data_IF_268673598731
#
_entry.id   IF_268673598731
#
_cell.length_a   1.000
_cell.length_b   1.000
_cell.length_c   1.000
_cell.angle_alpha   90.00
_cell.angle_beta   90.00
_cell.angle_gamma   90.00
#
_symmetry.space_group_name_H-M   'P 1'
#
loop_
_entity.id
_entity.type
_entity.pdbx_description
1 polymer ?
#
# COMPACT_ATOMS: atom_id res chain seq x y z
N UNK A 1 2.64 -20.30 22.49
CA UNK A 1 2.79 -19.36 22.13
C UNK A 1 1.79 -18.39 23.58
N UNK A 2 1.99 -17.66 24.58
CA UNK A 2 1.15 -17.32 25.88
C UNK A 2 -0.07 -16.97 24.97
N UNK A 3 -0.78 -17.56 25.47
CA UNK A 3 -2.56 -16.85 25.12
C UNK A 3 -2.66 -15.34 25.14
N UNK A 4 -2.13 -14.62 25.87
CA UNK A 4 -2.55 -12.91 26.08
C UNK A 4 -1.51 -12.56 24.61
N UNK A 5 -0.42 -13.05 24.20
CA UNK A 5 0.37 -12.50 23.24
C UNK A 5 -0.85 -12.83 22.08
N UNK A 6 -0.86 -14.28 21.97
CA UNK A 6 -1.86 -14.17 20.56
C UNK A 6 -3.34 -14.06 20.69
N UNK A 7 -3.93 -13.42 21.63
CA UNK A 7 -5.11 -12.35 21.63
C UNK A 7 -4.61 -10.90 20.69
N UNK A 8 -4.03 -10.73 21.45
CA UNK A 8 -3.12 -9.34 20.82
C UNK A 8 -2.81 -9.04 19.31
N UNK A 9 -2.43 -9.57 18.90
CA UNK A 9 -1.41 -10.47 17.69
C UNK A 9 -3.14 -10.78 16.48
N UNK A 10 -4.22 -11.46 16.94
CA UNK A 10 -5.15 -11.57 16.74
C UNK A 10 -6.21 -10.92 16.20
N UNK A 11 -6.32 -9.57 17.19
CA UNK A 11 -7.37 -8.51 16.89
C UNK A 11 -6.37 -7.74 16.05
N UNK A 12 -5.57 -7.30 16.33
CA UNK A 12 -4.58 -6.57 15.47
C UNK A 12 -4.75 -6.69 13.82
N UNK A 13 -4.29 -8.13 13.57
CA UNK A 13 -4.33 -8.99 12.45
C UNK A 13 -5.88 -8.97 11.92
N UNK A 14 -7.02 -8.95 12.87
CA UNK A 14 -8.47 -8.71 12.20
C UNK A 14 -8.30 -7.27 11.57
N UNK A 15 -8.11 -6.21 12.48
CA UNK A 15 -8.25 -5.26 11.91
C UNK A 15 -7.60 -4.28 10.50
N UNK A 16 -6.31 -5.03 10.74
CA UNK A 16 -5.82 -4.80 9.04
C UNK A 16 -6.45 -5.47 7.93
N UNK A 17 -6.96 -6.13 7.99
CA UNK A 17 -8.00 -7.12 7.29
C UNK A 17 -9.48 -6.78 6.98
N UNK A 18 -9.99 -6.36 8.10
CA UNK A 18 -11.58 -5.77 8.14
C UNK A 18 -11.62 -3.83 8.29
N UNK A 19 -10.55 -3.38 8.78
CA UNK A 19 -10.83 -2.04 8.80
C UNK A 19 -9.76 -1.18 8.06
N UNK A 20 -8.65 -1.77 7.71
CA UNK A 20 -7.57 -0.90 6.80
C UNK A 20 -7.07 -1.33 5.73
N UNK A 21 -7.70 -2.33 5.42
CA UNK A 21 -7.53 -3.58 3.99
C UNK A 21 -7.84 -2.76 2.76
N UNK A 22 -8.80 -1.66 2.37
CA UNK A 22 -9.89 -1.14 1.56
C UNK A 22 -8.67 0.67 1.67
N UNK A 23 -8.48 0.89 2.53
CA UNK A 23 -7.36 2.02 2.21
C UNK A 23 -5.80 1.54 1.74
N UNK A 24 -5.61 0.79 2.01
CA UNK A 24 -4.18 -0.18 1.78
C UNK A 24 -4.44 -1.00 0.24
N UNK A 25 -5.43 -1.00 0.29
CA UNK A 25 -5.74 -1.60 -1.42
C UNK A 25 -6.09 -0.14 -2.72
N UNK A 26 -6.51 0.59 -1.93
CA UNK A 26 -6.63 1.93 -2.40
C UNK A 26 -5.62 2.64 -2.90
N UNK A 27 -4.73 3.03 -1.89
CA UNK A 27 -3.09 3.74 -2.14
C UNK A 27 -2.13 2.43 -2.91
N UNK A 28 -2.55 1.20 -3.04
CA UNK A 28 -1.47 0.75 -3.59
C UNK A 28 -2.16 0.58 -5.42
N UNK A 29 -3.68 0.75 -5.72
CA UNK A 29 -4.23 0.98 -6.72
C UNK A 29 -3.55 1.88 -7.72
N UNK A 30 -4.01 3.30 -6.14
CA UNK A 30 -3.47 4.67 -6.87
C UNK A 30 -2.03 4.83 -7.60
N UNK A 31 -1.50 4.03 -6.55
CA UNK A 31 0.12 4.29 -6.75
C UNK A 31 0.80 3.27 -8.16
N UNK A 32 -0.35 2.79 -8.49
CA UNK A 32 0.36 1.80 -9.69
C UNK A 32 -0.27 2.39 -10.42
N UNK A 33 -1.13 2.94 -10.68
CA UNK A 33 -1.45 3.78 -11.81
C UNK A 33 -1.07 5.27 -12.14
N UNK A 34 -0.78 5.50 -13.41
CA UNK A 34 -0.05 7.02 -13.59
C UNK A 34 -0.91 8.20 -13.05
N UNK A 35 -0.91 8.82 -12.52
CA UNK A 35 -1.67 10.43 -12.11
C UNK A 35 -1.99 11.03 -13.69
N UNK A 36 -3.19 11.18 -13.79
CA UNK A 36 -3.41 12.33 -15.28
C UNK A 36 -3.34 13.21 -14.58
N UNK A 37 -2.90 13.91 -15.84
CA UNK A 37 -1.71 15.55 -15.37
C UNK A 37 -2.71 16.14 -16.78
N UNK A 38 -2.91 17.54 -16.65
CA UNK A 38 -3.64 18.36 -17.53
C UNK A 38 -2.88 18.10 -18.35
N UNK A 39 -3.97 18.47 -19.75
CA UNK A 39 -3.67 18.29 -21.10
C UNK A 39 -2.01 19.19 -21.95
N UNK A 40 -2.55 20.49 -20.93
CA UNK A 40 -1.32 21.76 -21.19
C UNK A 40 0.25 20.81 -20.88
N UNK A 41 0.19 20.10 -19.94
CA UNK A 41 1.51 19.47 -19.14
C UNK A 41 1.60 17.55 -20.56
N UNK A 42 0.33 17.31 -20.39
CA UNK A 42 1.02 16.29 -21.58
C UNK A 42 1.74 16.13 -22.77
N UNK A 43 1.10 17.62 -23.08
CA UNK A 43 2.65 18.02 -24.33
C UNK A 43 4.44 18.09 -24.25
N UNK A 44 4.00 18.78 -23.22
CA UNK A 44 5.31 18.88 -22.32
C UNK A 44 6.17 17.46 -22.42
N UNK A 45 7.34 17.68 -22.36
CA UNK A 45 9.08 16.05 -22.21
C UNK A 45 8.60 16.21 -20.61
N UNK A 46 8.94 15.12 -20.31
CA UNK A 46 8.90 14.69 -18.80
C UNK A 46 10.16 16.19 -17.90
N UNK A 47 11.17 16.53 -18.55
CA UNK A 47 11.91 17.47 -18.27
C UNK A 47 11.40 18.74 -18.13
N UNK A 48 10.63 18.98 -19.04
CA UNK A 48 9.76 20.56 -19.34
C UNK A 48 8.65 20.25 -18.22
N UNK A 49 8.43 19.15 -17.97
CA UNK A 49 6.87 18.70 -16.86
C UNK A 49 7.51 19.22 -15.33
N UNK A 50 8.66 18.75 -15.21
CA UNK A 50 9.30 18.74 -14.03
C UNK A 50 9.95 19.80 -13.82
N UNK A 51 10.75 20.93 -14.78
CA UNK A 51 10.66 22.20 -14.51
C UNK A 51 9.59 23.51 -14.00
N UNK A 52 8.49 23.14 -14.74
CA UNK A 52 7.17 23.85 -14.89
C UNK A 52 6.97 23.92 -13.45
N UNK A 53 7.22 22.33 -13.11
CA UNK A 53 6.75 22.42 -11.31
C UNK A 53 7.85 22.33 -10.49
N UNK A 54 8.64 22.27 -10.63
CA UNK A 54 9.72 23.47 -10.06
C UNK A 54 9.47 25.02 -10.08
N UNK A 55 9.45 25.09 -10.80
CA UNK A 55 9.51 27.09 -11.14
C UNK A 55 7.76 27.30 -10.05
N UNK A 56 7.05 26.75 -10.46
CA UNK A 56 5.68 26.79 -9.60
C UNK A 56 5.68 26.93 -7.94
N UNK A 57 6.64 25.89 -7.85
CA UNK A 57 6.90 25.49 -6.12
C UNK A 57 7.69 26.92 -5.33
N UNK A 58 9.14 27.45 -6.31
CA UNK A 58 9.10 28.40 -6.52
C UNK A 58 8.65 29.85 -5.84
N UNK A 59 7.60 30.12 -6.86
CA UNK A 59 6.99 31.29 -6.97
C UNK A 59 5.69 31.12 -5.54
N UNK A 60 5.30 30.31 -5.31
CA UNK A 60 4.80 30.06 -4.53
C UNK A 60 5.29 29.86 -3.02
N UNK A 61 6.24 29.54 -3.17
CA UNK A 61 7.48 29.87 -2.08
C UNK A 61 7.56 28.60 -1.02
N UNK A 62 6.57 27.42 -1.92
CA UNK A 62 6.45 26.40 -1.25
C UNK A 62 7.50 25.07 -1.22
N UNK A 63 7.54 24.08 -0.28
CA UNK A 63 8.74 22.79 -0.15
C UNK A 63 8.24 22.07 -1.61
N UNK A 64 9.27 21.40 -1.56
CA UNK A 64 9.02 19.81 -2.40
C UNK A 64 8.49 18.54 -1.60
N UNK A 65 8.08 17.77 -1.73
CA UNK A 65 8.22 16.79 -1.01
C UNK A 65 8.94 15.91 -1.13
N UNK A 66 9.45 15.35 0.27
CA UNK A 66 10.34 14.98 0.94
C UNK A 66 9.80 13.25 1.27
N UNK A 67 10.73 12.79 1.52
CA UNK A 67 10.16 11.45 2.49
C UNK A 67 11.62 11.08 3.58
N UNK A 68 11.65 10.35 4.71
CA UNK A 68 12.10 10.14 5.72
C UNK A 68 12.59 8.54 5.31
N UNK A 69 13.79 8.05 4.86
CA UNK A 69 13.83 6.39 5.15
C UNK A 69 14.13 5.98 6.72
N UNK A 70 13.10 4.43 7.28
CA UNK A 70 13.19 4.09 8.32
C UNK A 70 14.47 3.72 8.94
N UNK A 71 15.79 3.49 8.07
CA UNK A 71 16.98 3.38 8.54
C UNK A 71 17.59 4.68 8.38
N UNK A 72 17.02 5.72 7.86
CA UNK A 72 18.42 6.91 7.81
C UNK A 72 17.24 8.02 8.36
N UNK A 73 16.71 7.93 9.48
CA UNK A 73 15.68 9.43 10.44
C UNK A 73 16.20 10.60 10.73
N UNK A 74 17.85 10.61 10.34
CA UNK A 74 18.04 12.17 10.50
C UNK A 74 18.08 12.53 8.93
N UNK A 75 17.91 11.88 8.01
CA UNK A 75 18.02 12.38 6.54
C UNK A 75 16.98 12.14 5.79
N UNK A 76 16.43 13.61 5.48
CA UNK A 76 15.11 14.06 4.68
C UNK A 76 15.63 13.91 3.12
N UNK A 77 15.07 13.05 2.27
CA UNK A 77 15.68 12.78 0.93
C UNK A 77 14.32 12.95 0.19
N UNK A 78 14.16 13.84 -1.30
CA UNK A 78 13.11 14.38 -2.06
C UNK A 78 12.98 12.83 -2.41
N UNK A 79 11.86 13.21 -2.54
CA UNK A 79 10.21 12.25 -3.19
C UNK A 79 10.20 11.92 -4.44
N UNK A 80 11.40 11.57 -4.69
CA UNK A 80 11.46 11.93 -6.44
C UNK A 80 10.35 10.89 -7.31
N UNK A 81 10.45 9.62 -6.73
CA UNK A 81 9.13 8.99 -7.38
C UNK A 81 7.75 9.29 -7.19
N UNK A 82 7.23 10.43 -5.87
CA UNK A 82 6.00 10.38 -5.81
C UNK A 82 6.19 11.50 -6.77
N UNK A 83 7.05 12.56 -6.72
CA UNK A 83 7.20 13.88 -7.88
C UNK A 83 6.63 13.28 -9.14
N UNK A 84 7.35 12.27 -9.61
CA UNK A 84 7.38 11.32 -10.80
C UNK A 84 5.84 11.22 -11.07
N UNK A 85 5.54 10.36 -9.93
CA UNK A 85 3.93 9.93 -10.45
C UNK A 85 3.02 11.32 -10.51
N UNK A 86 2.99 12.33 -9.28
CA UNK A 86 2.45 13.66 -9.55
C UNK A 86 2.14 14.04 -11.06
N UNK A 87 3.49 13.92 -12.19
CA UNK A 87 3.88 14.44 -13.24
C UNK A 87 3.47 13.28 -14.30
N UNK A 88 2.64 12.16 -13.90
CA UNK A 88 2.20 11.43 -14.71
C UNK A 88 3.64 10.83 -15.41
N UNK A 89 5.00 10.31 -14.78
CA UNK A 89 5.86 10.12 -15.65
C UNK A 89 6.15 8.70 -15.19
N UNK A 90 6.56 7.88 -15.63
CA UNK A 90 6.82 6.57 -16.13
C UNK A 90 8.28 6.46 -14.43
N UNK A 91 8.44 5.53 -13.66
CA UNK A 91 9.44 5.00 -13.15
C UNK A 91 11.06 4.98 -13.87
N UNK A 92 11.26 5.04 -15.07
CA UNK A 92 12.45 5.07 -16.06
C UNK A 92 12.70 6.37 -16.57
N UNK A 93 11.45 6.99 -16.90
CA UNK A 93 11.40 8.47 -17.06
C UNK A 93 11.65 9.57 -15.88
N UNK A 94 11.38 8.99 -14.84
CA UNK A 94 11.63 9.46 -13.34
C UNK A 94 13.01 9.46 -12.81
N UNK A 95 13.64 8.21 -13.30
CA UNK A 95 15.12 7.68 -12.99
C UNK A 95 16.12 8.35 -13.82
N UNK A 96 15.76 8.47 -15.42
CA UNK A 96 16.28 9.25 -15.96
C UNK A 96 16.55 10.86 -15.98
N UNK A 97 15.54 11.67 -15.63
CA UNK A 97 15.55 12.84 -14.59
C UNK A 97 16.25 13.02 -13.56
N UNK A 98 16.76 11.66 -12.85
CA UNK A 98 17.35 12.65 -11.45
C UNK A 98 18.37 13.25 -11.58
N UNK A 99 19.39 13.10 -12.02
CA UNK A 99 20.40 13.70 -12.45
C UNK A 99 20.42 15.40 -13.34
N UNK A 100 19.31 15.27 -13.31
CA UNK A 100 18.92 16.66 -14.07
C UNK A 100 18.27 17.54 -13.06
N UNK A 101 17.66 17.44 -11.60
CA UNK A 101 16.84 17.94 -11.13
C UNK A 101 17.10 19.61 -10.71
N UNK A 102 16.91 20.80 -10.85
CA UNK A 102 16.99 21.84 -10.10
C UNK A 102 16.53 22.06 -8.88
N UNK A 103 16.66 21.06 -8.02
CA UNK A 103 16.01 21.58 -7.05
C UNK A 103 16.74 22.86 -5.82
N UNK A 104 17.75 23.35 -6.13
CA UNK A 104 18.91 23.92 -5.49
C UNK A 104 17.96 25.39 -5.18
N UNK A 105 17.69 25.35 -3.53
CA UNK A 105 16.79 26.34 -2.89
C UNK A 105 15.64 25.86 -2.78
N UNK A 106 14.96 24.86 -2.89
CA UNK A 106 13.90 24.03 -2.19
C UNK A 106 14.01 23.54 -1.06
N UNK A 107 13.31 23.71 0.10
CA UNK A 107 13.18 22.67 1.46
C UNK A 107 12.34 21.48 0.77
N UNK A 108 13.08 20.46 1.51
CA UNK A 108 12.01 19.09 1.45
C UNK A 108 10.72 19.34 2.64
N UNK A 109 9.74 19.09 2.13
CA UNK A 109 8.79 18.75 3.48
C UNK A 109 8.34 17.32 3.42
N UNK A 110 7.04 16.56 4.50
CA UNK A 110 6.88 15.43 4.85
C UNK A 110 5.29 15.58 4.09
N UNK A 111 5.47 16.18 2.88
CA UNK A 111 3.87 16.03 2.18
C UNK A 111 3.98 14.50 0.67
N UNK A 112 5.04 13.66 1.19
CA UNK A 112 4.57 12.81 0.03
C UNK A 112 3.43 11.49 0.61
N UNK A 113 2.10 12.45 0.74
CA UNK A 113 1.13 11.58 1.40
C UNK A 113 0.49 11.24 -0.49
N UNK A 114 -0.28 10.70 -0.37
CA UNK A 114 -1.53 9.84 -1.56
C UNK A 114 -2.94 10.99 -1.49
N UNK A 115 -3.34 11.43 -2.41
CA UNK A 115 -4.60 12.03 -2.45
C UNK A 115 -6.01 10.96 -2.37
N UNK A 116 -5.80 10.58 -1.08
CA UNK A 116 -7.28 9.65 -0.74
C UNK A 116 -7.38 9.94 0.36
N UNK A 117 -9.21 9.72 0.67
CA UNK A 117 -9.47 10.05 2.03
C UNK A 117 -9.34 8.70 2.89
N UNK A 118 -8.96 8.80 4.03
CA UNK A 118 -8.67 7.40 5.08
C UNK A 118 -10.41 7.14 5.46
N UNK A 119 -10.35 6.00 5.20
CA UNK A 119 -12.00 5.26 5.74
C UNK A 119 -11.64 4.17 6.85
N UNK A 120 -10.78 3.46 7.43
CA UNK A 120 -10.53 2.49 8.30
C UNK A 120 -10.20 3.68 9.70
N UNK A 121 -11.21 2.89 10.03
CA UNK A 121 -10.97 4.09 11.71
C UNK A 121 -10.51 3.00 12.72
N UNK A 122 -9.85 3.72 14.31
CA UNK A 122 -9.89 2.79 15.34
C UNK A 122 -10.35 3.34 16.04
N UNK A 123 -11.18 3.23 17.45
CA UNK A 123 -11.57 3.65 18.66
C UNK A 123 -12.60 5.28 18.08
N UNK A 124 -13.32 4.86 16.93
CA UNK A 124 -13.74 6.12 16.93
C UNK A 124 -13.22 7.35 15.76
N UNK A 125 -11.59 6.77 15.81
CA UNK A 125 -10.63 8.35 14.73
C UNK A 125 -10.11 7.22 13.74
N UNK A 126 -9.60 8.40 12.46
CA UNK A 126 -9.16 7.27 11.40
C UNK A 126 -7.87 7.19 11.65
N UNK A 127 -7.69 5.46 11.52
CA UNK A 127 -6.28 4.90 12.01
C UNK A 127 -4.88 5.67 11.50
N UNK A 128 -4.80 7.01 10.75
CA UNK A 128 -3.45 7.15 9.94
C UNK A 128 -4.08 8.73 9.68
N UNK A 129 -3.79 9.21 9.53
CA UNK A 129 -3.60 11.22 8.96
C UNK A 129 -3.86 10.98 7.59
N UNK A 130 -2.94 10.22 6.91
CA UNK A 130 -3.01 9.97 5.55
C UNK A 130 -1.61 8.78 5.30
N UNK A 131 -1.92 8.34 3.67
CA UNK A 131 -0.93 6.89 3.53
C UNK A 131 0.42 7.83 3.09
N UNK A 132 1.56 7.59 2.90
CA UNK A 132 2.60 8.01 2.52
C UNK A 132 2.66 6.96 1.47
N UNK A 133 3.22 7.73 0.26
CA UNK A 133 3.27 6.95 -1.37
C UNK A 133 4.94 5.85 -0.99
N UNK A 134 5.43 6.06 0.15
CA UNK A 134 6.87 5.41 -0.27
C UNK A 134 6.69 3.88 1.22
N UNK A 135 5.21 4.00 1.56
CA UNK A 135 5.35 3.05 2.76
C UNK A 135 3.98 2.28 2.47
N UNK A 136 3.44 2.42 1.24
CA UNK A 136 2.27 1.34 0.68
C UNK A 136 2.98 -0.04 0.42
N UNK A 137 3.84 -0.19 0.10
CA UNK A 137 4.56 -1.64 -0.36
C UNK A 137 5.16 -2.70 0.99
N UNK A 138 5.06 -1.92 2.51
CA UNK A 138 5.17 -1.85 3.62
C UNK A 138 3.79 -2.41 3.97
N UNK A 139 2.77 -1.34 4.20
CA UNK A 139 1.50 -1.98 4.43
C UNK A 139 0.90 -3.06 4.00
N UNK A 140 1.10 -3.12 2.66
CA UNK A 140 0.74 -4.42 1.84
C UNK A 140 1.29 -5.76 2.49
N UNK A 141 2.56 -5.61 2.85
CA UNK A 141 3.14 -7.20 3.25
C UNK A 141 2.76 -6.79 4.77
N UNK A 142 2.10 -6.02 5.56
CA UNK A 142 1.73 -5.84 6.92
C UNK A 142 0.28 -6.52 6.68
N UNK A 143 -0.74 -6.23 5.52
CA UNK A 143 -2.13 -7.14 5.36
C UNK A 143 -1.43 -8.00 4.88
N UNK A 144 -0.94 -8.79 4.09
CA UNK A 144 -0.29 -9.83 3.86
C UNK A 144 -0.43 -10.80 4.60
N UNK A 145 0.85 -10.34 5.85
CA UNK A 145 1.28 -11.24 6.95
C UNK A 145 0.04 -11.21 7.58
N UNK A 146 -0.90 -9.94 8.10
CA UNK A 146 -2.34 -10.17 9.20
C UNK A 146 -3.60 -11.08 8.30
N UNK A 147 -3.42 -11.32 7.20
CA UNK A 147 -4.13 -12.05 6.18
C UNK A 147 -4.03 -13.52 6.57
N UNK A 148 -2.29 -13.56 6.68
CA UNK A 148 -1.74 -15.46 6.60
C UNK A 148 -2.58 -15.40 8.58
N UNK A 149 -2.09 -14.70 9.07
CA UNK A 149 -2.33 -14.90 10.91
C UNK A 149 -3.86 -15.35 10.67
N UNK A 150 -4.66 -14.20 10.38
CA UNK A 150 -5.94 -14.79 10.41
C UNK A 150 -6.51 -15.93 9.67
N UNK A 151 -6.18 -16.50 8.83
CA UNK A 151 -6.13 -17.64 8.06
C UNK A 151 -5.38 -18.79 9.05
N UNK A 152 -4.17 -18.68 8.96
CA UNK A 152 -3.87 -19.92 10.34
C UNK A 152 -4.51 -20.13 11.58
N UNK A 153 -5.03 -19.03 11.94
CA UNK A 153 -5.37 -19.15 13.38
C UNK A 153 -7.02 -19.47 13.00
N UNK A 154 -7.81 -18.87 12.02
CA UNK A 154 -9.09 -19.29 12.12
C UNK A 154 -9.24 -20.93 11.12
N UNK A 155 -8.50 -21.38 10.53
CA UNK A 155 -8.63 -22.60 10.10
C UNK A 155 -7.75 -24.05 10.29
N UNK A 156 -6.63 -23.38 11.75
CA UNK A 156 -6.13 -24.53 11.64
C UNK A 156 -5.02 -24.83 10.82
N UNK A 157 -4.99 -24.05 9.24
CA UNK A 157 -4.06 -25.04 8.09
C UNK A 157 -2.76 -24.49 9.22
N UNK A 158 -1.85 -25.30 8.39
CA UNK A 158 -0.53 -25.22 8.51
C UNK A 158 -0.07 -24.07 7.41
N UNK A 159 1.31 -23.45 7.84
CA UNK A 159 1.77 -22.29 7.19
C UNK A 159 2.04 -22.62 5.93
N UNK A 160 2.39 -23.86 5.24
CA UNK A 160 2.53 -24.39 3.87
C UNK A 160 1.11 -24.30 3.39
N UNK A 161 0.59 -24.53 3.81
CA UNK A 161 -1.43 -24.58 3.37
C UNK A 161 -1.82 -22.98 2.82
N UNK A 162 -1.77 -22.72 4.24
CA UNK A 162 -2.23 -21.53 3.86
C UNK A 162 -1.53 -20.61 2.50
N UNK A 163 0.02 -20.40 2.46
CA UNK A 163 0.97 -19.93 1.69
C UNK A 163 0.31 -20.59 0.34
N UNK A 164 -0.06 -21.88 0.12
CA UNK A 164 -0.65 -22.40 -1.01
C UNK A 164 -2.01 -22.36 -1.64
N UNK A 165 -2.49 -21.35 -0.52
CA UNK A 165 -3.94 -20.68 -0.98
C UNK A 165 -3.75 -20.01 -2.70
N UNK A 166 -4.90 -20.32 -3.47
CA UNK A 166 -5.02 -18.97 -4.64
C UNK A 166 -6.07 -18.42 -4.47
N UNK A 167 -5.87 -18.03 -5.19
CA UNK A 167 -7.43 -16.63 -5.80
C UNK A 167 -8.74 -17.83 -6.22
N UNK A 168 -9.98 -17.27 -5.48
CA UNK A 168 -11.08 -17.89 -5.53
C UNK A 168 -11.18 -19.63 -4.53
N UNK A 169 -10.13 -19.86 -3.26
CA UNK A 169 -10.18 -20.75 -2.83
C UNK A 169 -11.11 -20.47 -1.78
N UNK A 170 -11.70 -19.53 -1.25
CA UNK A 170 -13.05 -19.21 -0.72
C UNK A 170 -14.24 -19.66 -1.80
N UNK A 171 -14.90 -20.44 -1.06
CA UNK A 171 -16.15 -21.04 -1.87
C UNK A 171 -18.01 -20.84 -0.93
N UNK A 172 -18.95 -19.79 -1.47
CA UNK A 172 -20.11 -19.76 -0.44
C UNK A 172 -20.90 -20.72 -0.92
N UNK A 173 -21.46 -21.26 -0.05
CA UNK A 173 -22.52 -22.60 -0.28
C UNK A 173 -23.67 -22.02 0.52
N UNK A 174 -24.75 -21.95 -0.25
CA UNK A 174 -26.05 -22.03 0.11
C UNK A 174 -26.96 -23.36 0.84
N UNK A 175 -27.14 -23.84 2.27
CA UNK A 175 -27.64 -24.81 2.45
C UNK A 175 -29.32 -24.34 1.96
N UNK A 176 -29.09 -25.96 1.38
CA UNK A 176 -30.68 -25.98 0.51
C UNK A 176 -32.07 -26.04 1.47
N UNK A 177 -32.10 -26.35 2.72
CA UNK A 177 -33.29 -26.71 3.44
C UNK A 177 -33.38 -24.93 4.66
N UNK A 178 -32.19 -24.84 4.81
CA UNK A 178 -32.17 -23.71 5.79
C UNK A 178 -32.00 -22.41 5.00
N UNK A 179 -31.17 -21.78 3.96
CA UNK A 179 -30.96 -21.08 3.34
C UNK A 179 -29.56 -20.48 3.58
N UNK A 180 -29.04 -20.82 4.96
CA UNK A 180 -27.94 -20.87 5.51
C UNK A 180 -26.80 -20.83 4.84
N UNK A 181 -25.93 -19.00 4.63
CA UNK A 181 -24.77 -19.57 4.30
C UNK A 181 -23.28 -19.92 4.36
N UNK A 182 -22.59 -21.14 3.98
CA UNK A 182 -21.83 -21.53 4.38
C UNK A 182 -20.46 -21.19 3.66
N UNK A 183 -19.06 -21.01 3.88
CA UNK A 183 -18.03 -20.32 3.79
C UNK A 183 -16.68 -21.78 3.99
N UNK A 184 -16.66 -22.46 2.49
CA UNK A 184 -15.31 -23.36 2.71
C UNK A 184 -14.13 -22.54 2.08
N UNK A 185 -12.80 -23.10 2.57
CA UNK A 185 -12.07 -23.04 2.11
C UNK A 185 -11.33 -24.09 1.43
N UNK A 186 -10.91 -23.77 -0.12
CA UNK A 186 -10.47 -25.32 -0.90
C UNK A 186 -9.31 -24.75 -0.78
N UNK A 187 -8.15 -25.70 -0.70
CA UNK A 187 -6.75 -25.78 -0.30
C UNK A 187 -6.12 -27.22 -0.86
N UNK A 188 -4.41 -27.10 -1.34
CA UNK A 188 -3.75 -28.00 -1.25
C UNK A 188 -3.49 -28.95 0.23
N UNK A 189 -3.83 -29.85 0.82
CA UNK A 189 -2.79 -30.62 1.58
C UNK A 189 -1.27 -31.28 1.25
N UNK A 190 -0.61 -31.04 2.21
CA UNK A 190 0.82 -31.80 2.19
C UNK A 190 0.98 -32.82 2.73
N UNK A 191 0.65 -32.78 3.73
CA UNK A 191 0.52 -34.36 4.56
C UNK A 191 -0.25 -35.65 4.22
N UNK A 192 0.62 -36.73 3.25
CA UNK A 192 0.10 -37.79 2.91
C UNK A 192 0.76 -37.93 1.09
N UNK A 193 0.72 -37.08 0.61
CA UNK A 193 1.52 -37.57 -0.98
C UNK A 193 2.65 -37.70 -0.94
N UNK A 194 3.10 -38.90 -0.45
CA UNK A 194 4.24 -39.63 -0.23
C UNK A 194 4.31 -41.31 -0.27
N UNK A 195 3.15 -41.69 -0.37
CA UNK A 195 2.70 -43.06 -0.17
C UNK A 195 1.63 -43.29 -0.71
N UNK A 196 0.93 -42.79 -2.33
CA UNK A 196 0.27 -43.45 -3.75
C UNK A 196 0.84 -43.36 -4.74
#
# INVERSE_FOLDING_TARGET
IHPQTMAGLLVWALRFVTDFSDDILTAKSLKATPRDVPACLQALTPYQRFRAYVEERRQDSQTVPGWVASNRPHMRSLAKGFIGWQLGLSPEETMAMTPHWPIAGLSASDEAHLPMPITGTVDGKDWTVAINFYEVEELCRHLATAAFVVVAYLTGMRGEECRALERGCCRTLTDPATGQLHYRIHGRTFKGALDQ
#
